data_IF_090393711089
#
_entry.id   IF_090393711089
#
_cell.length_a   1.000
_cell.length_b   1.000
_cell.length_c   1.000
_cell.angle_alpha   90.00
_cell.angle_beta   90.00
_cell.angle_gamma   90.00
#
_symmetry.space_group_name_H-M   'P 1'
#
loop_
_entity.id
_entity.type
_entity.pdbx_description
1 polymer ?
#
# COMPACT_ATOMS: atom_id res chain seq x y z
N UNK A 1 16.78 -11.21 0.75
CA UNK A 1 16.27 -10.81 0.22
C UNK A 1 14.98 -9.75 0.99
N UNK A 2 14.89 -8.69 0.84
CA UNK A 2 13.16 -7.85 1.47
C UNK A 2 12.35 -8.38 0.16
N UNK A 3 11.06 -9.51 0.72
CA UNK A 3 10.08 -9.36 0.12
C UNK A 3 9.17 -8.50 0.06
N UNK A 4 8.11 -7.81 -1.04
CA UNK A 4 7.27 -7.05 -1.09
C UNK A 4 6.06 -6.98 0.35
N UNK A 5 5.69 -8.40 0.12
CA UNK A 5 5.06 -9.58 1.43
C UNK A 5 5.08 -9.19 2.62
N UNK A 6 6.92 -9.14 2.55
CA UNK A 6 6.73 -8.43 4.03
C UNK A 6 6.39 -7.01 4.68
N UNK A 7 6.40 -6.13 3.59
CA UNK A 7 6.20 -5.52 4.15
C UNK A 7 4.62 -5.07 4.39
N UNK A 8 4.44 -4.58 5.80
CA UNK A 8 3.03 -4.61 6.08
C UNK A 8 3.29 -3.14 6.92
N UNK A 9 2.48 -2.67 7.25
CA UNK A 9 2.00 -0.99 8.11
C UNK A 9 2.07 -1.61 9.66
N UNK A 10 2.88 -0.90 9.93
CA UNK A 10 3.35 -1.04 11.43
C UNK A 10 1.96 -0.42 12.69
N UNK A 11 1.51 -1.12 13.59
CA UNK A 11 0.74 -0.79 14.31
C UNK A 11 0.74 1.07 15.00
N UNK A 12 1.86 1.53 15.00
CA UNK A 12 2.07 3.25 15.16
C UNK A 12 2.53 3.87 14.02
N UNK A 13 2.50 3.34 12.59
CA UNK A 13 2.65 3.84 11.64
C UNK A 13 2.01 4.70 10.63
N UNK A 14 2.41 5.53 10.20
CA UNK A 14 1.90 6.49 9.61
C UNK A 14 1.53 5.62 8.42
N UNK A 15 0.73 5.96 7.23
CA UNK A 15 0.31 5.66 5.87
C UNK A 15 1.48 5.93 4.66
N UNK A 16 1.88 7.07 5.07
CA UNK A 16 2.52 7.53 4.36
C UNK A 16 4.47 7.06 4.50
N UNK A 17 4.74 6.80 5.62
CA UNK A 17 5.78 6.13 6.16
C UNK A 17 5.86 4.54 5.31
N UNK A 18 4.66 4.24 5.48
CA UNK A 18 4.70 2.80 5.16
C UNK A 18 4.40 2.53 3.65
N UNK A 19 3.53 3.45 2.99
CA UNK A 19 4.34 3.76 0.77
C UNK A 19 5.40 3.57 0.95
N UNK A 20 6.21 4.61 1.53
CA UNK A 20 7.50 5.16 1.23
C UNK A 20 8.31 3.82 1.52
N UNK A 21 8.28 3.24 2.11
CA UNK A 21 8.93 1.95 2.54
C UNK A 21 8.64 0.75 1.95
N UNK A 22 7.61 0.52 1.47
CA UNK A 22 6.75 -0.38 0.09
C UNK A 22 7.54 0.32 -0.90
N UNK A 23 7.79 1.37 -1.65
CA UNK A 23 8.24 2.18 -2.85
C UNK A 23 9.30 2.05 -3.03
N UNK A 24 10.21 2.06 -2.09
CA UNK A 24 11.87 2.35 -2.12
C UNK A 24 12.18 0.89 -2.23
N UNK A 25 11.31 -0.68 -1.47
CA UNK A 25 11.43 -2.15 -2.45
C UNK A 25 11.18 -2.67 -3.35
N UNK A 26 9.85 -1.71 -4.05
CA UNK A 26 8.99 -2.37 -5.29
C UNK A 26 9.62 -1.82 -6.53
N UNK A 27 10.43 -0.47 -6.61
CA UNK A 27 11.55 -0.78 -7.34
C UNK A 27 12.62 -1.47 -7.83
N UNK A 28 12.82 -2.30 -6.79
CA UNK A 28 14.05 -2.70 -7.25
C UNK A 28 13.71 -4.93 -7.29
N UNK A 29 12.14 -4.89 -7.19
CA UNK A 29 11.54 -6.23 -7.50
C UNK A 29 11.00 -6.18 -8.63
N UNK A 30 11.08 -6.92 -9.52
CA UNK A 30 10.33 -7.26 -11.21
C UNK A 30 8.92 -7.83 -10.56
N UNK A 31 7.70 -6.79 -10.74
CA UNK A 31 6.31 -7.17 -10.22
C UNK A 31 5.45 -6.39 -11.16
N UNK A 32 4.47 -6.63 -11.69
CA UNK A 32 3.78 -6.03 -12.36
C UNK A 32 3.11 -5.22 -11.48
N UNK A 33 2.39 -4.08 -11.68
CA UNK A 33 1.66 -3.13 -10.65
C UNK A 33 0.27 -3.58 -10.36
N UNK A 34 -0.34 -4.29 -10.72
CA UNK A 34 -1.55 -5.28 -10.14
C UNK A 34 -1.02 -5.77 -8.97
N UNK A 35 0.21 -6.94 -8.55
CA UNK A 35 0.78 -7.31 -7.73
C UNK A 35 1.06 -6.22 -6.54
N UNK A 36 1.90 -4.83 -7.09
CA UNK A 36 2.22 -4.20 -6.20
C UNK A 36 1.52 -3.45 -5.31
N UNK A 37 -0.20 -3.45 -6.23
CA UNK A 37 -1.20 -2.76 -5.52
C UNK A 37 -1.95 -3.60 -4.94
N UNK A 38 -1.85 -4.77 -4.91
CA UNK A 38 -2.48 -6.10 -4.17
C UNK A 38 -1.74 -6.10 -2.94
N UNK A 39 -0.22 -5.80 -3.21
CA UNK A 39 0.49 -6.02 -1.76
C UNK A 39 0.15 -4.86 -0.99
N UNK A 40 0.30 -3.64 -1.21
CA UNK A 40 0.23 -2.37 -1.04
C UNK A 40 -1.02 -2.46 -0.15
N UNK A 41 -2.54 -3.14 -0.67
CA UNK A 41 -3.48 -3.26 0.24
C UNK A 41 -3.59 -3.94 1.21
N UNK A 42 -3.24 -5.02 0.74
CA UNK A 42 -3.01 -6.59 2.07
C UNK A 42 -1.82 -6.10 3.46
N UNK A 43 -0.96 -4.98 3.05
CA UNK A 43 -0.04 -4.58 3.82
C UNK A 43 -0.62 -3.63 4.91
N UNK A 44 -1.88 -2.93 4.53
CA UNK A 44 -2.56 -1.94 5.29
C UNK A 44 -2.35 -2.52 6.52
N UNK A 45 -2.83 -1.56 7.79
CA UNK A 45 -2.93 -2.01 9.32
C UNK A 45 -5.09 -1.36 8.42
N UNK A 46 -5.48 -2.99 9.18
CA UNK A 46 -6.36 -3.35 9.73
C UNK A 46 -7.51 -2.22 10.85
N UNK A 47 -8.72 -2.00 10.30
CA UNK A 47 -9.18 -1.04 10.94
C UNK A 47 -8.68 0.57 11.12
N UNK A 48 -7.78 0.90 9.88
CA UNK A 48 -8.08 2.18 9.62
C UNK A 48 -8.84 2.49 8.42
N UNK A 49 -9.24 3.79 8.87
CA UNK A 49 -10.22 4.50 8.03
C UNK A 49 -10.08 4.52 6.30
N UNK A 50 -8.36 4.78 5.89
CA UNK A 50 -7.91 4.72 4.93
C UNK A 50 -8.48 3.18 4.35
N UNK A 51 -7.86 2.22 4.76
CA UNK A 51 -7.64 0.49 4.56
C UNK A 51 -9.48 0.24 4.51
N UNK A 52 -10.37 1.18 4.98
CA UNK A 52 -12.04 0.62 4.69
C UNK A 52 -12.13 1.15 3.56
N UNK A 53 -11.66 2.68 3.38
CA UNK A 53 -11.93 3.44 1.76
C UNK A 53 -11.55 2.76 0.58
N UNK A 54 -10.17 2.24 0.49
CA UNK A 54 -10.01 1.43 -0.08
C UNK A 54 -10.68 -0.25 -0.37
N UNK A 55 -11.17 -0.65 0.65
CA UNK A 55 -12.16 -1.85 0.54
C UNK A 55 -13.35 -1.47 -0.48
N UNK A 56 -13.83 0.09 0.04
CA UNK A 56 -15.08 0.11 -0.41
C UNK A 56 -14.91 0.74 -1.82
N UNK A 57 -13.82 1.51 -1.86
CA UNK A 57 -14.16 1.89 -3.69
C UNK A 57 -13.24 1.46 -4.82
N UNK A 58 -12.78 -0.31 -4.29
CA UNK A 58 -12.26 -1.18 -5.57
C UNK A 58 -11.22 -0.42 -6.14
N UNK A 59 -10.30 -0.05 -5.53
CA UNK A 59 -9.30 0.92 -6.10
C UNK A 59 -8.48 -0.24 -7.64
N UNK A 60 -7.90 0.16 -8.34
CA UNK A 60 -8.20 -0.31 -9.67
C UNK A 60 -6.16 -0.06 -10.03
N UNK A 61 -5.84 0.70 -9.41
CA UNK A 61 -4.67 1.42 -10.25
C UNK A 61 -3.64 1.98 -9.32
N UNK A 62 -2.08 1.91 -8.85
CA UNK A 62 -1.03 2.70 -8.25
C UNK A 62 -1.81 4.11 -7.89
N UNK A 63 -2.20 4.66 -8.97
CA UNK A 63 -2.17 6.33 -8.92
C UNK A 63 -3.53 6.54 -8.30
N UNK A 64 -4.72 5.71 -8.49
CA UNK A 64 -5.92 6.04 -7.91
C UNK A 64 -5.76 5.40 -6.30
N UNK A 65 -4.43 4.85 -5.92
CA UNK A 65 -4.27 4.29 -4.38
C UNK A 65 -3.98 5.71 -4.35
N UNK A 66 -2.26 6.33 -4.59
CA UNK A 66 -1.98 7.65 -4.28
C UNK A 66 -2.97 8.90 -4.64
N UNK A 67 -3.52 8.69 -5.16
CA UNK A 67 -4.74 9.48 -5.12
C UNK A 67 -5.59 9.95 -3.91
N UNK A 68 -6.07 8.63 -3.45
CA UNK A 68 -6.82 8.77 -2.07
C UNK A 68 -5.97 8.85 -1.10
N UNK A 69 -4.51 8.05 -0.82
CA UNK A 69 -3.67 8.41 0.17
C UNK A 69 -3.20 9.86 0.20
N UNK A 70 -3.78 10.94 -0.30
CA UNK A 70 -3.46 12.13 -0.39
C UNK A 70 -4.36 12.89 -0.09
N UNK A 71 -5.09 12.33 -0.49
CA UNK A 71 -6.69 12.75 0.13
C UNK A 71 -7.20 12.59 1.49
N UNK A 72 -7.18 11.79 2.05
CA UNK A 72 -7.11 11.06 3.56
C UNK A 72 -6.13 11.76 4.74
#
# INVERSE_FOLDING_TARGET
MASLKAIVQGPEESLRNYIERFNKVSVKVEATDKMKLYLLEEGLREGTKFQEAVGILEVETLDAFFELANDT
#
